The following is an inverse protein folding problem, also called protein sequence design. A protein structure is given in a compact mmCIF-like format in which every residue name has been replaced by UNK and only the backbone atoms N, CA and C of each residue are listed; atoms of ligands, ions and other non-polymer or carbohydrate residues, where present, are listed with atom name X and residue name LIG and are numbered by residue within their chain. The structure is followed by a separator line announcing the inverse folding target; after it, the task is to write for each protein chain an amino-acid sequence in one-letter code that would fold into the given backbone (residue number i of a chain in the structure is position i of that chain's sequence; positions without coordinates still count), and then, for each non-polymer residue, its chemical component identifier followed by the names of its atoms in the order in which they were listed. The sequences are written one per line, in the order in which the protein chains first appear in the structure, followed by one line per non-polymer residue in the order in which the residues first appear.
data_IF_172139244436
#
_entry.id   IF_172139244436
#
_cell.length_a   1.000
_cell.length_b   1.000
_cell.length_c   1.000
_cell.angle_alpha   90.00
_cell.angle_beta   90.00
_cell.angle_gamma   90.00
#
_symmetry.space_group_name_H-M   'P 1'
#
loop_
_entity.id
_entity.type
_entity.pdbx_description
1 polymer ?
#
# COMPACT_ATOMS: atom_id res chain seq x y z
N UNK A 1 -36.23 37.88 -47.95
CA UNK A 1 -36.22 39.69 -48.09
C UNK A 1 -35.39 39.76 -46.67
N UNK A 2 -34.01 40.69 -46.69
CA UNK A 2 -33.77 41.98 -47.28
C UNK A 2 -34.26 42.48 -46.10
N UNK A 3 -33.33 43.59 -45.73
CA UNK A 3 -31.77 44.06 -45.74
C UNK A 3 -31.16 44.55 -44.27
N UNK A 4 -29.74 44.66 -44.44
CA UNK A 4 -28.92 45.57 -43.89
C UNK A 4 -28.69 47.06 -44.13
N UNK A 5 -28.22 47.79 -43.27
CA UNK A 5 -27.48 48.45 -41.67
C UNK A 5 -27.57 49.57 -41.37
N UNK A 6 -27.02 50.14 -41.24
CA UNK A 6 -25.64 50.93 -41.25
C UNK A 6 -25.34 51.09 -38.90
N UNK A 7 -24.09 51.72 -39.53
CA UNK A 7 -23.54 52.18 -38.13
C UNK A 7 -22.39 51.98 -37.78
N UNK A 8 -21.18 52.90 -38.16
CA UNK A 8 -19.65 52.63 -37.23
C UNK A 8 -19.54 54.08 -36.54
N UNK A 9 -18.25 54.27 -35.53
CA UNK A 9 -17.29 54.81 -36.37
C UNK A 9 -15.82 54.34 -35.84
N UNK A 10 -15.02 55.01 -35.70
CA UNK A 10 -13.13 54.59 -35.59
C UNK A 10 -13.02 55.00 -34.52
N UNK A 11 -11.56 54.48 -34.46
CA UNK A 11 -10.92 55.24 -32.92
C UNK A 11 -9.47 54.51 -32.57
N UNK A 12 -8.12 55.14 -33.81
CA UNK A 12 -6.91 54.30 -33.63
C UNK A 12 -6.34 55.30 -32.86
N UNK A 13 -5.04 54.03 -32.32
CA UNK A 13 -4.11 55.26 -31.76
C UNK A 13 -2.95 54.18 -30.81
N UNK A 14 -1.30 54.64 -31.21
CA UNK A 14 -0.44 54.67 -29.94
C UNK A 14 0.34 53.20 -29.29
N UNK A 15 1.56 53.45 -29.79
CA UNK A 15 2.53 52.48 -29.24
C UNK A 15 3.94 52.60 -28.52
N UNK A 16 4.78 51.77 -28.50
CA UNK A 16 6.19 52.06 -28.05
C UNK A 16 6.02 52.28 -26.22
N UNK A 17 6.95 52.09 -25.54
CA UNK A 17 8.88 51.01 -25.79
C UNK A 17 9.19 50.61 -24.63
N UNK A 18 9.26 49.31 -24.81
CA UNK A 18 11.12 49.36 -24.88
C UNK A 18 12.04 49.33 -23.77
N UNK A 19 12.51 48.23 -23.06
CA UNK A 19 14.10 48.23 -23.05
C UNK A 19 14.72 47.04 -22.86
N UNK A 20 15.42 46.59 -23.47
CA UNK A 20 16.38 45.51 -23.66
C UNK A 20 18.29 45.68 -24.75
N UNK A 21 18.91 46.19 -24.03
CA UNK A 21 20.29 46.93 -24.28
C UNK A 21 21.59 46.44 -23.58
N UNK A 22 22.07 45.19 -23.15
CA UNK A 22 23.29 44.84 -24.05
C UNK A 22 24.35 45.09 -23.34
N UNK A 23 25.78 44.47 -23.23
CA UNK A 23 27.06 44.08 -22.55
C UNK A 23 27.18 43.47 -21.66
N UNK A 24 28.37 42.55 -21.56
CA UNK A 24 29.41 42.82 -22.44
C UNK A 24 30.11 41.34 -22.39
N UNK A 25 31.38 40.99 -22.91
CA UNK A 25 31.94 39.93 -23.12
C UNK A 25 32.89 39.50 -21.69
N UNK A 26 33.02 38.29 -22.37
CA UNK A 26 34.56 37.48 -21.37
C UNK A 26 34.97 36.00 -21.64
N UNK A 27 35.98 36.23 -22.62
CA UNK A 27 36.21 34.81 -22.74
C UNK A 27 37.60 34.32 -22.06
N UNK A 28 37.68 33.39 -21.54
CA UNK A 28 39.16 32.89 -21.16
C UNK A 28 39.32 31.60 -21.01
N UNK A 29 39.61 30.74 -21.48
CA UNK A 29 40.20 28.92 -21.53
C UNK A 29 41.48 29.01 -20.50
N UNK A 30 41.80 28.16 -19.84
CA UNK A 30 42.93 27.17 -19.91
C UNK A 30 42.72 26.68 -18.88
N UNK A 31 43.60 24.80 -18.77
CA UNK A 31 44.75 24.43 -18.18
C UNK A 31 44.13 23.85 -16.78
N UNK A 32 43.49 22.61 -17.15
CA UNK A 32 44.15 21.27 -17.00
C UNK A 32 44.80 20.85 -15.10
N UNK A 33 44.16 19.68 -14.86
CA UNK A 33 44.53 19.13 -13.68
C UNK A 33 44.25 18.02 -12.95
N UNK A 34 44.39 16.87 -13.40
CA UNK A 34 44.05 15.40 -12.77
C UNK A 34 45.00 15.56 -11.43
N UNK A 35 44.50 14.98 -10.52
CA UNK A 35 44.73 13.74 -9.86
C UNK A 35 43.68 13.53 -9.01
N UNK A 36 42.51 12.00 -8.28
CA UNK A 36 42.35 11.71 -7.56
C UNK A 36 42.47 10.21 -7.15
N UNK A 37 43.32 10.83 -5.69
CA UNK A 37 43.97 9.75 -4.60
C UNK A 37 42.90 8.84 -3.81
N UNK A 38 43.16 7.66 -4.23
CA UNK A 38 42.50 6.74 -4.06
C UNK A 38 43.40 6.27 -2.61
N UNK A 39 43.34 6.13 -1.55
CA UNK A 39 43.47 5.61 -0.25
C UNK A 39 42.79 4.50 0.31
N UNK A 40 43.77 3.04 0.24
CA UNK A 40 43.34 2.07 0.95
C UNK A 40 44.60 1.76 1.76
N UNK A 41 44.16 1.27 2.92
CA UNK A 41 44.90 1.28 3.85
C UNK A 41 44.75 0.02 4.71
N UNK A 42 45.77 -0.99 4.72
CA UNK A 42 45.88 -2.47 4.85
C UNK A 42 46.21 -2.28 6.29
N UNK A 43 45.59 -4.07 6.72
CA UNK A 43 45.94 -4.45 7.88
C UNK A 43 47.39 -4.30 8.63
N UNK A 44 47.78 -4.29 10.33
CA UNK A 44 48.77 -5.02 11.05
C UNK A 44 47.98 -5.57 12.54
N UNK A 45 48.68 -6.80 13.09
CA UNK A 45 48.60 -6.34 13.98
C UNK A 45 49.91 -6.84 14.92
N UNK A 46 50.41 -7.25 15.93
CA UNK A 46 50.83 -9.02 16.31
C UNK A 46 50.27 -8.92 17.86
N UNK A 47 50.21 -10.33 17.80
CA UNK A 47 50.78 -11.22 18.81
C UNK A 47 50.65 -10.51 20.50
N UNK A 48 50.17 -11.71 21.26
CA UNK A 48 49.80 -12.16 22.43
C UNK A 48 51.66 -12.47 23.37
N UNK A 49 51.30 -12.63 24.53
CA UNK A 49 52.25 -13.72 25.24
C UNK A 49 51.72 -13.46 26.88
N UNK A 50 51.14 -14.97 27.60
CA UNK A 50 52.03 -15.99 28.76
C UNK A 50 51.59 -15.41 29.84
N UNK A 51 50.87 -15.48 30.70
CA UNK A 51 50.70 -16.39 31.89
C UNK A 51 51.56 -16.29 32.85
N UNK A 52 51.06 -15.92 34.21
CA UNK A 52 51.55 -16.58 35.90
C UNK A 52 50.64 -16.54 36.66
N UNK A 53 51.03 -17.58 37.83
CA UNK A 53 49.95 -17.61 39.03
C UNK A 53 50.45 -17.36 40.64
N UNK A 54 49.94 -18.11 41.45
CA UNK A 54 49.04 -17.11 42.41
C UNK A 54 49.18 -16.76 43.68
N UNK A 55 47.91 -16.52 44.32
CA UNK A 55 47.38 -16.82 46.17
C UNK A 55 48.46 -15.45 46.74
N UNK A 56 47.44 -15.36 47.90
CA UNK A 56 46.15 -15.54 48.54
C UNK A 56 45.33 -14.58 49.54
N UNK A 57 44.40 -14.70 49.45
CA UNK A 57 43.66 -13.75 50.51
C UNK A 57 43.67 -12.48 51.75
N UNK A 58 42.64 -11.95 51.43
CA UNK A 58 42.41 -10.95 52.84
C UNK A 58 40.71 -11.01 52.77
N UNK A 59 40.01 -11.00 53.83
CA UNK A 59 38.40 -11.57 53.75
C UNK A 59 37.99 -9.91 54.65
N UNK A 60 36.61 -9.43 54.51
CA UNK A 60 36.01 -8.56 54.82
C UNK A 60 34.52 -9.36 54.41
N UNK A 61 33.28 -9.37 55.50
CA UNK A 61 32.15 -9.80 55.97
C UNK A 61 31.35 -8.60 55.82
N UNK A 62 29.53 -8.93 55.62
CA UNK A 62 28.89 -9.03 54.72
C UNK A 62 27.89 -7.92 54.65
N UNK A 63 26.59 -8.80 53.80
CA UNK A 63 25.51 -8.62 55.09
C UNK A 63 23.75 -9.66 53.81
N UNK A 64 23.45 -10.16 54.80
CA UNK A 64 22.13 -10.82 54.56
C UNK A 64 21.61 -11.42 53.17
N UNK A 65 20.73 -12.62 53.58
CA UNK A 65 19.75 -12.89 52.32
C UNK A 65 18.37 -12.25 51.90
N UNK A 66 18.51 -12.33 50.66
CA UNK A 66 17.30 -11.57 50.03
C UNK A 66 15.72 -12.19 50.50
N UNK A 67 14.65 -11.34 50.90
CA UNK A 67 13.36 -11.66 50.81
C UNK A 67 12.77 -11.88 49.60
N UNK A 68 11.92 -13.57 49.62
CA UNK A 68 11.21 -13.44 48.94
C UNK A 68 10.33 -12.44 48.25
N UNK A 69 10.68 -12.06 46.77
CA UNK A 69 9.69 -11.13 45.92
C UNK A 69 8.07 -12.05 45.72
N UNK A 70 7.04 -11.09 45.77
CA UNK A 70 5.84 -11.72 45.57
C UNK A 70 5.19 -11.56 44.31
N UNK A 71 5.07 -13.30 43.99
CA UNK A 71 4.77 -13.28 42.46
C UNK A 71 3.54 -12.91 41.90
N UNK A 72 3.63 -11.87 40.84
CA UNK A 72 2.72 -11.18 39.81
C UNK A 72 1.73 -12.35 39.58
N UNK A 73 0.75 -12.29 38.98
CA UNK A 73 -0.13 -13.03 38.45
C UNK A 73 0.09 -13.00 36.84
N UNK A 74 0.59 -13.79 35.96
CA UNK A 74 0.92 -13.97 34.90
C UNK A 74 -0.37 -14.23 33.98
N UNK A 75 -0.85 -12.46 33.33
CA UNK A 75 -2.42 -13.02 33.05
C UNK A 75 -2.43 -13.70 31.72
N UNK A 76 -2.06 -15.02 31.27
CA UNK A 76 -2.27 -16.13 30.34
C UNK A 76 -3.16 -15.58 29.57
N UNK A 77 -2.96 -15.82 28.00
CA UNK A 77 -3.77 -15.46 26.57
C UNK A 77 -3.88 -16.88 26.72
N UNK A 78 -5.08 -17.33 26.40
CA UNK A 78 -5.50 -19.02 26.20
C UNK A 78 -5.55 -19.54 24.84
N UNK A 79 -4.20 -19.11 24.03
CA UNK A 79 -4.25 -20.02 22.75
C UNK A 79 -2.54 -20.45 22.71
N UNK A 80 -2.09 -21.43 23.08
CA UNK A 80 -1.09 -22.49 22.50
C UNK A 80 -0.71 -22.50 21.02
N UNK A 81 0.03 -21.50 20.90
CA UNK A 81 0.79 -21.80 18.81
C UNK A 81 1.57 -22.68 19.43
N UNK A 82 1.31 -24.10 18.71
CA UNK A 82 1.55 -25.04 18.59
C UNK A 82 2.14 -25.18 17.07
N UNK A 83 3.69 -25.65 17.36
CA UNK A 83 4.37 -25.53 16.29
C UNK A 83 4.33 -26.90 15.67
N UNK A 84 3.00 -26.93 14.95
CA UNK A 84 2.42 -27.95 13.90
C UNK A 84 3.44 -27.79 12.76
N UNK A 85 3.71 -29.54 11.65
CA UNK A 85 5.27 -29.49 10.99
C UNK A 85 4.60 -27.82 9.79
N UNK A 86 6.24 -28.07 9.18
CA UNK A 86 6.40 -26.86 8.11
C UNK A 86 5.79 -27.35 6.34
N UNK A 87 4.57 -27.81 6.47
CA UNK A 87 4.31 -27.25 5.24
C UNK A 87 3.99 -25.31 4.89
N UNK A 88 4.92 -25.15 4.17
CA UNK A 88 4.62 -23.22 4.25
C UNK A 88 3.08 -23.49 3.69
N UNK A 89 2.49 -22.30 4.63
CA UNK A 89 1.14 -22.10 4.39
C UNK A 89 0.65 -21.66 2.57
N UNK A 90 0.82 -22.61 2.12
CA UNK A 90 0.92 -22.24 0.36
C UNK A 90 -0.93 -22.00 0.15
N UNK A 91 -0.93 -20.41 -0.23
CA UNK A 91 -2.40 -19.92 -0.49
C UNK A 91 -2.91 -19.82 -1.87
N UNK A 92 -3.00 -19.57 -2.91
CA UNK A 92 -3.15 -18.56 -4.23
C UNK A 92 -4.58 -18.61 -4.64
N UNK A 93 -4.68 -18.91 -5.84
CA UNK A 93 -5.92 -18.59 -6.41
C UNK A 93 -6.32 -19.74 -7.68
N UNK A 94 -5.48 -20.66 -7.58
CA UNK A 94 -5.98 -21.88 -8.12
C UNK A 94 -7.36 -22.72 -7.03
N UNK A 95 -7.44 -23.66 -8.59
CA UNK A 95 -8.60 -24.57 -7.68
C UNK A 95 -8.39 -25.33 -6.53
N UNK A 96 -7.05 -25.58 -6.55
CA UNK A 96 -6.57 -26.40 -5.15
C UNK A 96 -6.14 -25.64 -4.06
N UNK A 97 -5.81 -24.23 -4.16
CA UNK A 97 -5.04 -23.56 -2.88
C UNK A 97 -5.86 -22.30 -2.74
N UNK A 98 -7.00 -21.91 -3.69
CA UNK A 98 -7.67 -20.84 -3.36
C UNK A 98 -8.87 -20.50 -2.48
N UNK A 99 -9.78 -19.18 -2.83
CA UNK A 99 -10.31 -18.65 -1.97
C UNK A 99 -11.54 -19.71 -0.63
N UNK A 100 -11.75 -20.98 -1.58
CA UNK A 100 -12.56 -22.09 -0.83
C UNK A 100 -12.00 -22.66 -0.16
N UNK A 101 -10.78 -23.11 -0.51
CA UNK A 101 -9.83 -23.32 0.58
C UNK A 101 -9.06 -22.98 1.76
N UNK A 102 -9.22 -21.82 1.96
CA UNK A 102 -8.17 -21.06 2.70
C UNK A 102 -8.43 -21.38 4.33
N UNK A 103 -9.80 -21.41 4.57
CA UNK A 103 -10.62 -21.78 5.89
C UNK A 103 -9.81 -23.03 6.41
N UNK A 104 -9.59 -23.81 5.79
CA UNK A 104 -8.38 -25.45 6.21
C UNK A 104 -7.37 -24.78 6.97
N UNK A 105 -6.67 -23.44 6.33
CA UNK A 105 -5.11 -23.12 7.25
C UNK A 105 -5.26 -21.92 8.07
N UNK A 106 -6.78 -21.05 7.25
CA UNK A 106 -6.93 -19.73 8.25
C UNK A 106 -8.41 -19.76 8.87
N UNK A 107 -8.91 -20.46 9.73
CA UNK A 107 -10.18 -20.53 10.35
C UNK A 107 -10.81 -19.54 10.63
N UNK A 108 -10.14 -18.06 10.70
CA UNK A 108 -10.88 -16.91 10.30
C UNK A 108 -11.28 -16.24 9.23
N UNK A 109 -11.03 -17.40 8.12
CA UNK A 109 -11.46 -16.47 6.76
C UNK A 109 -12.88 -17.26 7.05
N UNK A 110 -13.85 -17.89 8.27
CA UNK A 110 -15.39 -18.44 8.17
C UNK A 110 -15.78 -17.37 8.86
N UNK A 111 -15.10 -16.15 9.61
CA UNK A 111 -15.65 -15.23 10.53
C UNK A 111 -16.53 -14.66 10.55
N UNK A 112 -16.79 -13.34 11.54
CA UNK A 112 -18.01 -13.11 11.14
C UNK A 112 -17.94 -11.66 10.80
N UNK A 113 -16.80 -11.03 10.38
CA UNK A 113 -16.48 -9.72 9.65
C UNK A 113 -15.74 -9.67 8.52
N UNK A 114 -15.65 -11.12 7.92
CA UNK A 114 -15.09 -11.39 6.45
C UNK A 114 -14.99 -10.06 5.46
N UNK A 115 -13.83 -9.95 4.38
CA UNK A 115 -14.06 -9.12 3.24
C UNK A 115 -13.77 -9.78 2.23
N UNK A 116 -13.75 -9.41 1.44
CA UNK A 116 -15.08 -8.46 0.62
C UNK A 116 -16.42 -8.80 0.63
N UNK A 117 -17.16 -7.47 0.50
CA UNK A 117 -19.02 -7.53 0.59
C UNK A 117 -19.26 -7.46 -0.76
N UNK A 118 -20.25 -7.48 -0.98
CA UNK A 118 -21.36 -7.13 -1.76
C UNK A 118 -22.10 -5.97 -0.83
N UNK A 119 -21.93 -4.58 -1.96
CA UNK A 119 -22.45 -3.35 -1.12
C UNK A 119 -24.31 -3.05 -1.29
N UNK A 120 -24.99 -3.77 -1.10
CA UNK A 120 -26.47 -3.27 -1.34
C UNK A 120 -26.43 -1.94 -0.99
N UNK A 121 -26.88 -1.24 -2.11
CA UNK A 121 -27.14 0.44 -1.86
C UNK A 121 -28.63 0.94 -0.84
N UNK A 122 -29.71 0.47 -1.24
CA UNK A 122 -30.95 -0.10 -0.42
C UNK A 122 -30.68 -0.14 0.56
N UNK A 123 -29.76 -0.85 1.03
CA UNK A 123 -29.47 -1.29 2.54
C UNK A 123 -28.49 -0.30 3.11
N UNK A 124 -27.85 0.76 2.72
CA UNK A 124 -26.70 1.39 3.13
C UNK A 124 -27.26 2.51 4.33
N UNK A 125 -26.90 2.99 4.78
CA UNK A 125 -27.01 3.83 6.06
C UNK A 125 -26.55 5.19 5.52
N UNK A 126 -27.04 6.06 5.11
CA UNK A 126 -26.40 7.54 5.55
C UNK A 126 -26.12 8.29 6.91
N UNK A 127 -25.12 8.66 7.12
CA UNK A 127 -24.36 8.84 8.11
C UNK A 127 -23.78 10.52 8.59
N UNK A 128 -24.60 11.24 8.82
CA UNK A 128 -23.85 12.78 9.12
C UNK A 128 -22.74 12.89 9.78
N UNK A 129 -22.48 12.15 10.36
CA UNK A 129 -21.65 12.16 11.71
C UNK A 129 -19.80 11.56 10.47
N UNK A 130 -20.28 11.20 9.31
CA UNK A 130 -18.89 10.64 8.60
C UNK A 130 -18.67 12.11 7.77
N UNK A 131 -17.24 12.30 8.55
CA UNK A 131 -16.32 13.34 7.98
C UNK A 131 -15.56 13.36 6.62
N UNK A 132 -15.47 14.32 5.85
CA UNK A 132 -14.50 14.08 4.77
C UNK A 132 -13.24 13.17 5.13
N UNK A 133 -13.11 12.79 4.00
CA UNK A 133 -11.85 11.96 3.91
C UNK A 133 -10.63 12.91 3.34
N UNK A 134 -9.75 12.69 4.12
CA UNK A 134 -8.19 13.70 4.05
C UNK A 134 -6.96 12.45 3.58
N UNK A 135 -6.99 12.49 2.65
CA UNK A 135 -5.13 11.80 2.22
C UNK A 135 -4.51 12.82 1.93
N UNK A 136 -3.07 12.86 2.56
CA UNK A 136 -2.04 13.28 2.15
C UNK A 136 -0.99 12.47 2.40
N UNK A 137 -0.35 12.57 1.06
CA UNK A 137 0.93 11.30 0.66
C UNK A 137 1.94 12.66 -0.34
N UNK A 138 3.19 11.93 0.60
CA UNK A 138 4.47 12.65 0.28
C UNK A 138 5.27 11.72 -1.08
N UNK A 139 5.33 12.23 -2.36
CA UNK A 139 5.75 11.56 -3.29
C UNK A 139 6.93 10.77 -3.01
N UNK A 140 7.79 11.30 -2.87
CA UNK A 140 8.98 10.82 -2.02
C UNK A 140 8.96 9.73 -1.04
N UNK A 141 7.94 9.39 -0.66
CA UNK A 141 7.44 8.15 0.11
C UNK A 141 7.46 6.86 -0.49
N UNK A 142 7.27 6.91 -1.90
CA UNK A 142 7.34 5.27 -2.62
C UNK A 142 8.80 5.17 -2.40
N UNK A 143 8.88 3.87 -2.67
CA UNK A 143 10.17 3.37 -2.38
C UNK A 143 10.03 2.08 -3.47
N UNK A 144 9.37 1.15 -3.63
CA UNK A 144 9.33 -0.18 -4.44
C UNK A 144 8.37 -0.21 -4.94
N UNK A 145 8.24 -0.78 -6.56
CA UNK A 145 7.25 -1.40 -6.77
C UNK A 145 7.99 -3.45 -6.94
N UNK A 146 7.16 -3.95 -6.50
CA UNK A 146 7.20 -5.52 -6.59
C UNK A 146 5.91 -6.50 -7.22
N UNK A 147 6.16 -7.99 -7.46
CA UNK A 147 5.37 -8.88 -7.97
C UNK A 147 5.71 -9.83 -6.54
N UNK A 148 4.35 -10.20 -5.79
CA UNK A 148 5.01 -10.92 -4.90
C UNK A 148 4.20 -12.34 -5.49
N UNK A 149 3.87 -12.58 -6.44
CA UNK A 149 2.94 -13.74 -7.01
C UNK A 149 1.27 -14.01 -6.39
N UNK A 150 1.03 -12.94 -5.91
CA UNK A 150 -0.47 -12.87 -5.54
C UNK A 150 -0.89 -11.65 -6.08
N UNK A 151 -0.18 -10.28 -6.13
CA UNK A 151 -0.04 -9.31 -6.65
C UNK A 151 1.08 -8.43 -7.54
N UNK A 152 1.00 -7.26 -8.08
CA UNK A 152 2.14 -6.24 -7.71
C UNK A 152 1.13 -5.47 -6.82
N UNK A 153 2.50 -4.79 -6.47
CA UNK A 153 2.18 -3.88 -5.10
C UNK A 153 3.17 -2.62 -5.15
N UNK A 154 2.99 -1.83 -4.87
CA UNK A 154 4.03 -0.61 -4.73
C UNK A 154 3.92 -0.06 -2.94
N UNK A 155 5.22 -0.03 -2.73
CA UNK A 155 5.54 0.22 -1.04
C UNK A 155 5.88 1.37 -0.96
N UNK A 156 5.87 2.12 0.91
CA UNK A 156 6.09 3.26 1.07
C UNK A 156 6.86 3.65 2.74
N UNK A 157 7.68 4.43 2.62
CA UNK A 157 8.12 4.72 3.88
C UNK A 157 6.76 5.50 4.68
N UNK A 158 6.68 4.22 5.59
CA UNK A 158 5.99 4.45 6.57
C UNK A 158 6.80 4.74 8.06
N UNK A 159 7.61 4.94 8.32
CA UNK A 159 8.68 5.35 9.54
C UNK A 159 8.11 6.33 10.18
N UNK A 160 7.73 7.09 9.23
CA UNK A 160 6.70 8.86 9.76
C UNK A 160 5.42 9.36 8.83
N UNK A 161 4.82 10.31 9.92
CA UNK A 161 3.91 10.61 8.93
C UNK A 161 3.94 11.40 7.83
N UNK A 162 4.35 10.96 7.01
CA UNK A 162 4.61 11.78 5.51
C UNK A 162 3.58 11.53 4.88
N UNK A 163 3.13 10.31 4.74
CA UNK A 163 2.07 9.59 3.77
C UNK A 163 0.71 9.12 4.76
N UNK A 164 -0.29 9.77 4.75
CA UNK A 164 -1.30 9.27 5.70
C UNK A 164 -2.67 9.17 4.87
N UNK A 165 -3.43 9.23 5.98
CA UNK A 165 -4.87 9.19 5.83
C UNK A 165 -5.42 9.70 7.27
N UNK A 166 -6.45 10.82 7.11
CA UNK A 166 -7.02 10.74 8.39
C UNK A 166 -8.58 11.35 7.75
N UNK A 167 -9.49 11.75 8.87
CA UNK A 167 -10.83 11.84 8.44
C UNK A 167 -12.00 10.33 8.31
N UNK A 168 -13.14 11.38 7.75
CA UNK A 168 -13.94 9.82 7.52
C UNK A 168 -14.02 9.10 8.68
N UNK A 169 -14.28 7.53 8.65
CA UNK A 169 -14.50 6.87 9.79
C UNK A 169 -13.61 6.79 11.05
N UNK A 170 -12.39 7.29 10.68
CA UNK A 170 -11.05 7.22 11.22
C UNK A 170 -11.53 7.62 12.67
N UNK A 171 -10.77 7.02 13.65
CA UNK A 171 -10.05 7.86 14.62
C UNK A 171 -9.04 8.66 15.32
N UNK A 172 -8.24 8.64 13.96
CA UNK A 172 -6.63 9.22 13.77
C UNK A 172 -6.19 8.81 12.84
N UNK A 173 -4.65 9.12 12.84
CA UNK A 173 -3.79 8.94 11.42
C UNK A 173 -3.31 7.97 11.16
N UNK A 174 -3.65 7.21 10.09
CA UNK A 174 -2.99 6.29 9.62
C UNK A 174 -1.82 6.53 8.21
N UNK A 175 -0.66 6.00 8.40
CA UNK A 175 0.01 5.80 7.64
C UNK A 175 0.41 4.55 6.43
N UNK A 176 0.25 5.32 5.14
CA UNK A 176 0.26 4.51 4.09
C UNK A 176 1.44 3.72 4.06
N UNK A 177 1.36 2.19 3.91
CA UNK A 177 1.83 1.26 3.87
C UNK A 177 2.03 0.84 2.52
N UNK A 178 1.01 0.54 1.67
CA UNK A 178 1.71 -0.17 0.49
C UNK A 178 -0.03 0.50 -0.38
N UNK A 179 0.29 -0.01 -1.80
CA UNK A 179 -0.82 -0.17 -2.52
C UNK A 179 -0.70 -1.15 -3.75
N UNK A 180 -1.81 -1.94 -3.85
CA UNK A 180 -2.00 -3.35 -4.72
C UNK A 180 -3.55 -3.09 -5.50
N UNK A 181 -3.37 -4.34 -6.17
CA UNK A 181 -4.72 -3.96 -7.13
C UNK A 181 -4.90 -5.54 -7.37
N UNK A 182 -6.31 -5.98 -7.21
CA UNK A 182 -6.81 -7.20 -7.97
C UNK A 182 -7.55 -7.08 -8.91
N UNK A 183 -7.31 -7.93 -10.16
CA UNK A 183 -8.08 -8.07 -11.17
C UNK A 183 -8.13 -9.59 -11.50
N UNK A 184 -8.80 -9.60 -12.56
CA UNK A 184 -9.46 -10.96 -13.26
C UNK A 184 -9.42 -11.16 -14.90
N UNK A 185 -9.86 -12.01 -15.43
CA UNK A 185 -8.95 -12.56 -16.67
C UNK A 185 -9.84 -11.72 -17.55
N UNK A 186 -10.42 -11.18 -17.94
CA UNK A 186 -11.30 -10.70 -18.29
C UNK A 186 -11.98 -9.01 -17.78
N UNK A 187 -12.05 -8.21 -18.73
CA UNK A 187 -12.74 -6.73 -18.51
C UNK A 187 -13.69 -6.81 -17.72
N UNK A 188 -14.73 -7.78 -17.44
CA UNK A 188 -16.01 -7.43 -17.28
C UNK A 188 -16.10 -8.00 -15.50
N UNK A 189 -15.42 -8.63 -15.29
CA UNK A 189 -15.17 -8.69 -13.56
C UNK A 189 -14.02 -8.85 -12.66
N UNK A 190 -13.39 -8.44 -11.86
CA UNK A 190 -12.02 -8.59 -11.49
C UNK A 190 -12.25 -7.43 -9.90
N UNK A 191 -12.81 -6.99 -9.67
CA UNK A 191 -13.05 -6.49 -8.53
C UNK A 191 -13.61 -7.53 -7.07
N UNK A 192 -12.89 -7.20 -6.28
CA UNK A 192 -12.63 -7.98 -4.60
C UNK A 192 -14.64 -7.62 -4.76
N UNK A 193 -15.10 -6.13 -3.66
CA UNK A 193 -16.19 -5.94 -3.85
C UNK A 193 -16.88 -5.58 -5.07
N UNK A 194 -18.38 -5.71 -4.37
CA UNK A 194 -19.42 -5.53 -5.69
C UNK A 194 -20.53 -4.33 -5.42
N UNK A 195 -21.46 -3.90 -5.88
CA UNK A 195 -22.19 -2.81 -5.77
C UNK A 195 -23.54 -3.43 -6.43
N UNK A 196 -24.63 -4.06 -5.74
CA UNK A 196 -25.74 -4.35 -6.01
C UNK A 196 -25.35 -5.69 -7.05
N UNK A 197 -24.43 -6.41 -6.49
CA UNK A 197 -24.02 -7.35 -7.45
C UNK A 197 -23.12 -7.38 -8.51
N UNK A 198 -22.63 -5.78 -8.95
CA UNK A 198 -22.08 -5.50 -10.03
C UNK A 198 -20.45 -5.60 -9.57
N UNK A 199 -19.30 -5.91 -10.91
CA UNK A 199 -18.16 -6.09 -10.80
C UNK A 199 -18.16 -5.25 -11.35
N UNK A 200 -16.72 -4.62 -11.04
CA UNK A 200 -15.33 -3.58 -11.80
C UNK A 200 -14.33 -4.73 -12.24
N UNK A 201 -13.98 -4.19 -13.40
CA UNK A 201 -12.37 -5.43 -14.30
C UNK A 201 -11.52 -4.86 -12.89
N UNK A 202 -11.04 -3.79 -12.10
CA UNK A 202 -10.23 -4.25 -11.26
C UNK A 202 -10.38 -3.53 -9.87
N UNK A 203 -9.70 -3.97 -8.88
CA UNK A 203 -9.69 -3.11 -7.97
C UNK A 203 -8.73 -2.71 -7.04
N UNK A 204 -8.20 -1.27 -6.71
CA UNK A 204 -6.95 -0.63 -5.96
C UNK A 204 -7.71 -0.26 -4.65
N UNK A 205 -6.20 -1.05 -4.12
CA UNK A 205 -6.18 -0.86 -2.36
C UNK A 205 -5.23 -0.46 -1.88
N UNK A 206 -6.13 0.69 -1.56
CA UNK A 206 -4.84 1.74 -0.43
C UNK A 206 -4.69 1.46 0.80
N UNK A 207 -3.51 0.91 1.59
CA UNK A 207 -3.32 0.18 2.55
C UNK A 207 -2.93 0.79 3.71
N UNK A 208 -3.19 1.08 4.87
CA UNK A 208 -2.90 2.29 5.91
C UNK A 208 -3.14 1.55 7.05
N UNK A 209 -2.23 1.78 8.30
CA UNK A 209 -2.02 1.34 9.85
C UNK A 209 -2.01 2.33 10.83
N UNK A 210 -2.59 1.97 12.12
CA UNK A 210 -2.93 3.06 12.58
C UNK A 210 -1.87 3.43 13.70
N UNK A 211 -0.61 3.90 13.04
CA UNK A 211 0.53 4.29 13.46
C UNK A 211 0.51 5.34 15.21
N UNK A 212 -0.68 5.60 15.22
CA UNK A 212 -0.74 6.80 16.50
C UNK A 212 -1.09 5.65 17.77
N UNK A 213 -1.78 4.70 17.44
CA UNK A 213 -2.27 3.38 18.43
C UNK A 213 -1.26 2.55 18.52
N UNK A 214 -0.57 2.13 17.43
CA UNK A 214 0.41 0.87 17.51
C UNK A 214 1.64 0.88 17.35
N UNK A 215 2.30 0.68 17.75
CA UNK A 215 4.10 0.33 17.40
C UNK A 215 4.32 0.34 16.51
N UNK A 216 3.64 -1.17 15.40
CA UNK A 216 4.17 -1.37 14.23
C UNK A 216 2.93 -2.02 13.67
N UNK A 217 3.12 -2.17 11.97
CA UNK A 217 2.18 -2.62 11.07
C UNK A 217 1.48 -4.12 11.70
N UNK A 218 2.61 -4.91 12.22
CA UNK A 218 2.35 -6.10 12.29
C UNK A 218 1.37 -6.08 13.55
N UNK A 219 1.50 -5.56 15.09
CA UNK A 219 0.67 -5.35 16.09
C UNK A 219 -0.45 -4.98 15.48
N UNK A 220 -0.59 -3.59 15.01
CA UNK A 220 -1.98 -3.00 13.96
C UNK A 220 -2.78 -4.45 13.70
N UNK A 221 -2.27 -4.97 12.42
CA UNK A 221 -2.73 -6.05 11.95
C UNK A 221 -3.46 -7.56 12.78
N UNK A 222 -3.48 -7.31 13.43
CA UNK A 222 -4.15 -8.09 15.03
C UNK A 222 -5.12 -7.26 15.73
N UNK A 223 -5.82 -5.77 15.37
CA UNK A 223 -6.42 -5.18 16.58
C UNK A 223 -7.45 -4.61 15.25
N UNK A 224 -8.70 -4.79 15.65
CA UNK A 224 -9.82 -4.04 15.05
C UNK A 224 -10.24 -2.98 14.66
N UNK A 225 -8.82 -1.90 15.10
CA UNK A 225 -9.28 -0.54 14.30
C UNK A 225 -7.47 0.03 13.56
N UNK A 226 -7.12 -1.01 13.43
CA UNK A 226 -5.35 -0.96 12.73
C UNK A 226 -5.29 -0.93 11.76
N UNK A 227 -6.13 -1.33 10.81
CA UNK A 227 -5.69 -0.95 9.42
C UNK A 227 -7.22 -0.20 8.85
N UNK A 228 -6.57 0.51 7.64
CA UNK A 228 -7.58 1.02 7.37
C UNK A 228 -7.52 1.02 5.73
N UNK A 229 -8.50 0.90 4.85
CA UNK A 229 -7.85 0.59 3.59
C UNK A 229 -9.33 1.35 2.53
N UNK A 230 -8.69 1.92 1.69
CA UNK A 230 -9.51 2.83 0.82
C UNK A 230 -9.50 1.74 -0.06
N UNK A 231 -10.80 1.25 -0.75
CA UNK A 231 -10.89 0.82 -1.88
C UNK A 231 -11.17 1.56 -3.26
N UNK A 232 -10.73 1.53 -4.36
CA UNK A 232 -11.44 2.22 -6.01
C UNK A 232 -11.58 1.08 -6.79
N UNK A 233 -12.19 1.29 -7.29
CA UNK A 233 -12.80 0.53 -8.33
C UNK A 233 -12.11 1.26 -9.86
N UNK A 234 -11.98 -0.14 -10.65
CA UNK A 234 -11.07 0.47 -12.01
C UNK A 234 -12.55 -0.45 -12.70
N UNK A 235 -13.03 0.51 -13.85
CA UNK A 235 -14.27 0.80 -14.85
C UNK A 235 -13.25 0.88 -16.14
N UNK A 236 -13.79 -0.38 -16.97
CA UNK A 236 -13.12 0.12 -18.33
C UNK A 236 -14.04 1.25 -19.17
N UNK A 237 -12.62 1.89 -19.69
CA UNK A 237 -12.90 3.56 -20.55
C UNK A 237 -11.68 3.61 -21.15
N UNK A 238 -11.89 5.07 -21.39
CA UNK A 238 -10.23 5.45 -22.25
C UNK A 238 -9.16 5.34 -20.69
N UNK A 239 -7.80 5.08 -21.34
CA UNK A 239 -6.78 4.72 -20.75
C UNK A 239 -6.46 6.24 -19.52
N UNK A 240 -6.43 5.70 -18.32
CA UNK A 240 -5.96 6.29 -17.67
C UNK A 240 -4.33 6.38 -17.27
N UNK A 241 -4.07 8.21 -17.80
CA UNK A 241 -2.57 8.16 -18.09
C UNK A 241 -1.73 8.54 -16.96
N UNK A 242 -2.54 8.52 -15.71
CA UNK A 242 -1.73 8.37 -14.46
C UNK A 242 -0.96 7.14 -13.84
N UNK A 243 -2.24 5.78 -14.60
CA UNK A 243 -1.88 4.47 -14.07
C UNK A 243 -1.00 3.89 -15.03
N UNK A 244 -0.30 4.80 -16.13
CA UNK A 244 0.84 4.47 -17.09
C UNK A 244 1.96 4.56 -16.31
N UNK A 245 1.71 5.35 -14.60
CA UNK A 245 3.47 5.32 -13.81
C UNK A 245 3.51 3.98 -13.47
N UNK A 246 2.68 3.29 -13.29
CA UNK A 246 2.55 1.91 -12.42
C UNK A 246 2.96 0.46 -13.56
N UNK A 247 1.65 0.56 -14.94
CA UNK A 247 1.56 -0.11 -16.36
C UNK A 247 2.91 -0.07 -16.44
N UNK A 248 4.19 0.85 -16.80
CA UNK A 248 5.26 0.97 -17.45
C UNK A 248 6.27 0.59 -16.94
N UNK A 249 5.84 -0.01 -15.56
CA UNK A 249 6.83 -0.78 -14.82
C UNK A 249 6.97 -2.60 -14.46
N UNK A 250 5.17 -2.54 -15.16
CA UNK A 250 4.92 -4.13 -14.90
C UNK A 250 6.01 -5.27 -15.70
N UNK A 251 6.39 -5.24 -16.59
CA UNK A 251 7.10 -6.00 -17.22
C UNK A 251 8.94 -5.99 -17.03
N UNK A 252 9.15 -5.15 -16.39
CA UNK A 252 10.37 -5.17 -15.11
C UNK A 252 10.56 -6.01 -13.87
N UNK A 253 8.72 -6.11 -13.61
CA UNK A 253 9.00 -6.60 -12.59
C UNK A 253 7.96 -8.20 -12.80
N UNK A 254 7.74 -8.90 -14.10
CA UNK A 254 7.06 -9.57 -14.55
C UNK A 254 7.21 -11.00 -13.44
N UNK A 255 7.71 -11.86 -13.05
CA UNK A 255 7.96 -12.87 -12.36
C UNK A 255 7.74 -12.82 -11.12
N UNK A 256 7.40 -13.56 -10.51
CA UNK A 256 7.44 -13.39 -9.02
C UNK A 256 8.61 -12.77 -8.28
N UNK A 257 8.62 -12.64 -7.24
CA UNK A 257 9.68 -12.15 -6.44
C UNK A 257 10.57 -10.93 -7.25
N UNK A 258 10.41 -10.38 -8.16
CA UNK A 258 11.18 -9.45 -9.13
C UNK A 258 10.41 -7.53 -7.78
N UNK A 259 11.32 -7.09 -8.28
CA UNK A 259 11.07 -6.08 -7.63
C UNK A 259 11.97 -4.75 -8.11
N UNK A 260 11.60 -3.25 -8.38
CA UNK A 260 11.89 -2.28 -9.06
C UNK A 260 12.42 -1.07 -7.84
N UNK A 261 13.41 -0.39 -8.16
CA UNK A 261 12.94 1.06 -7.37
C UNK A 261 12.02 1.72 -8.01
N UNK A 262 11.23 2.42 -7.33
CA UNK A 262 9.66 3.01 -7.57
C UNK A 262 9.62 4.49 -6.69
N UNK A 263 10.57 5.73 -6.72
CA UNK A 263 10.35 6.78 -5.84
C UNK A 263 9.68 7.90 -6.96
N UNK A 264 9.21 8.64 -5.86
CA UNK A 264 8.66 10.08 -6.46
C UNK A 264 7.55 10.17 -6.89
N UNK A 265 6.29 9.00 -6.26
CA UNK A 265 5.53 8.58 -7.38
C UNK A 265 3.98 9.36 -6.05
N UNK A 266 2.75 10.05 -6.46
CA UNK A 266 2.03 10.41 -4.93
C UNK A 266 0.42 8.79 -5.98
N UNK A 267 0.33 8.38 -4.56
CA UNK A 267 -1.06 7.28 -5.33
C UNK A 267 -2.19 8.53 -5.08
N UNK A 268 -2.31 9.93 -4.83
CA UNK A 268 -3.71 10.34 -5.28
C UNK A 268 -4.20 10.87 -6.40
N UNK A 269 -2.93 10.74 -7.13
CA UNK A 269 -3.69 10.64 -8.76
C UNK A 269 -3.79 9.56 -8.89
N UNK A 270 -4.40 7.97 -8.43
CA UNK A 270 -4.93 7.36 -8.56
C UNK A 270 -6.67 7.11 -7.80
N UNK A 271 -6.31 8.22 -7.23
CA UNK A 271 -8.34 8.53 -6.46
C UNK A 271 -9.34 9.10 -7.45
N UNK A 272 -10.16 9.02 -7.28
CA UNK A 272 -11.34 9.70 -8.27
C UNK A 272 -11.51 11.01 -7.56
N UNK A 273 -12.13 11.99 -8.40
CA UNK A 273 -12.47 12.96 -8.22
C UNK A 273 -13.53 13.43 -7.41
N UNK A 274 -14.65 12.29 -6.60
CA UNK A 274 -15.32 12.30 -5.42
C UNK A 274 -15.05 11.67 -4.67
N UNK A 275 -14.51 11.53 -3.60
CA UNK A 275 -13.86 10.73 -2.29
C UNK A 275 -15.53 10.15 -1.35
N UNK A 276 -16.50 10.35 -1.76
CA UNK A 276 -17.57 9.75 -1.53
C UNK A 276 -17.44 8.61 -1.35
N UNK A 277 -17.84 7.77 -0.43
CA UNK A 277 -17.93 6.63 0.31
C UNK A 277 -18.66 5.64 0.93
N UNK A 278 -18.68 4.34 1.03
CA UNK A 278 -19.03 3.60 1.66
C UNK A 278 -18.37 2.92 2.85
N UNK A 279 -18.53 2.82 3.81
CA UNK A 279 -17.95 2.30 5.09
C UNK A 279 -18.21 1.25 5.93
N UNK A 280 -17.52 0.36 6.05
CA UNK A 280 -18.03 -1.23 7.19
C UNK A 280 -16.35 -2.00 7.62
N UNK A 281 -16.67 -2.36 8.85
CA UNK A 281 -15.98 -3.21 9.69
C UNK A 281 -15.83 -4.33 8.48
N UNK A 282 -14.65 -4.91 8.36
CA UNK A 282 -13.99 -5.90 7.69
C UNK A 282 -12.44 -6.44 7.62
N UNK A 283 -12.13 -7.65 6.92
CA UNK A 283 -11.18 -8.13 7.27
C UNK A 283 -9.84 -7.59 5.98
N UNK A 284 -8.91 -8.57 6.15
CA UNK A 284 -8.21 -8.64 4.79
C UNK A 284 -8.27 -9.63 3.82
N UNK A 285 -8.30 -9.28 2.86
CA UNK A 285 -8.88 -9.82 1.98
C UNK A 285 -8.25 -11.12 1.53
N UNK A 286 -6.94 -11.05 1.70
CA UNK A 286 -5.80 -12.22 1.80
C UNK A 286 -5.58 -12.70 3.03
N UNK A 287 -4.89 -14.18 2.94
CA UNK A 287 -4.29 -14.68 4.42
C UNK A 287 -3.67 -13.74 5.28
N UNK A 288 -3.34 -13.65 6.05
CA UNK A 288 -4.14 -14.34 7.69
C UNK A 288 -5.54 -14.11 7.26
N UNK A 289 -6.13 -13.22 6.91
CA UNK A 289 -7.94 -12.71 6.46
C UNK A 289 -8.10 -12.05 8.36
N UNK A 290 -7.11 -11.36 8.63
CA UNK A 290 -7.21 -10.60 9.91
C UNK A 290 -8.76 -10.00 10.02
N UNK A 291 -9.60 -9.73 11.18
CA UNK A 291 -10.81 -8.64 11.26
C UNK A 291 -10.09 -7.18 12.00
N UNK A 292 -9.44 -6.75 11.28
CA UNK A 292 -8.50 -5.94 11.19
C UNK A 292 -8.72 -4.70 10.97
N UNK A 293 -9.67 -4.34 10.09
CA UNK A 293 -9.74 -3.43 8.34
C UNK A 293 -10.87 -2.52 8.36
N UNK A 294 -10.56 -1.52 8.72
CA UNK A 294 -11.95 -0.55 8.56
C UNK A 294 -11.83 -0.05 6.76
N UNK A 295 -12.81 -0.18 6.58
CA UNK A 295 -12.96 -0.19 4.69
C UNK A 295 -13.54 1.04 5.02
N UNK A 296 -13.33 1.77 3.27
CA UNK A 296 -13.55 2.71 2.34
C UNK A 296 -13.53 2.69 1.48
N UNK A 297 -14.73 2.34 0.80
CA UNK A 297 -15.03 1.81 -0.46
C UNK A 297 -15.62 3.18 -1.14
N UNK A 298 -14.41 3.42 -2.07
CA UNK A 298 -15.26 4.80 -2.91
C UNK A 298 -16.05 4.78 -4.05
N UNK A 299 -17.11 5.48 -4.08
CA UNK A 299 -18.42 5.22 -4.94
C UNK A 299 -17.96 5.31 -6.22
N UNK A 300 -17.64 6.66 -6.78
CA UNK A 300 -16.70 7.28 -8.08
C UNK A 300 -15.84 6.37 -8.40
N UNK A 301 -15.75 5.04 -9.39
CA UNK A 301 -14.81 4.40 -10.31
C UNK A 301 -13.93 4.84 -11.06
N UNK A 302 -12.52 4.89 -10.97
CA UNK A 302 -11.45 5.62 -12.15
C UNK A 302 -11.65 4.82 -13.32
N UNK A 303 -10.91 5.38 -14.37
CA UNK A 303 -11.37 4.76 -15.67
C UNK A 303 -10.08 3.89 -15.99
N UNK A 304 -9.83 2.81 -16.69
CA UNK A 304 -9.00 2.04 -17.17
C UNK A 304 -9.29 1.27 -18.47
N UNK A 305 -7.98 1.13 -19.28
CA UNK A 305 -8.27 0.48 -20.80
C UNK A 305 -7.92 -0.92 -20.73
N UNK A 306 -8.08 -1.57 -21.97
CA UNK A 306 -8.39 -2.95 -21.96
C UNK A 306 -6.46 -3.29 -22.26
N UNK A 307 -5.82 -2.29 -22.42
CA UNK A 307 -4.46 -2.67 -23.12
C UNK A 307 -3.48 -2.54 -21.77
N UNK A 308 -4.09 -1.49 -20.77
CA UNK A 308 -3.61 -1.20 -19.52
C UNK A 308 -3.64 -2.41 -18.35
N UNK A 309 -5.21 -3.30 -18.57
CA UNK A 309 -5.13 -4.27 -17.68
C UNK A 309 -4.51 -5.54 -18.41
N UNK A 310 -4.11 -5.86 -19.68
CA UNK A 310 -3.43 -6.40 -19.96
C UNK A 310 -2.21 -7.04 -19.93
N UNK A 311 -1.18 -5.35 -19.45
CA UNK A 311 -0.27 -5.62 -18.51
C UNK A 311 -0.32 -5.99 -17.14
N UNK A 312 -1.17 -6.03 -16.69
CA UNK A 312 -1.51 -7.00 -15.42
C UNK A 312 -1.77 -8.22 -15.81
N UNK A 313 -2.10 -8.47 -16.37
CA UNK A 313 -2.91 -10.32 -16.89
C UNK A 313 -1.33 -10.89 -17.20
N UNK A 314 0.00 -10.04 -17.71
CA UNK A 314 0.78 -10.41 -18.39
C UNK A 314 1.69 -10.93 -16.82
N UNK A 315 1.94 -10.08 -16.28
CA UNK A 315 2.14 -10.55 -14.56
C UNK A 315 2.61 -12.04 -14.61
N UNK A 316 3.28 -12.57 -14.00
CA UNK A 316 2.84 -14.08 -13.51
C UNK A 316 3.23 -14.27 -11.96
N UNK A 317 2.28 -15.69 -11.84
CA UNK A 317 2.38 -15.64 -10.19
C UNK A 317 3.38 -16.77 -10.12
N UNK A 318 4.32 -17.06 -10.87
CA UNK A 318 5.46 -18.10 -10.69
C UNK A 318 6.93 -17.80 -10.78
N UNK A 319 7.97 -17.85 -9.62
CA UNK A 319 8.87 -17.49 -10.34
C UNK A 319 9.96 -18.23 -11.31
N UNK A 320 10.93 -17.90 -11.38
CA UNK A 320 11.86 -17.83 -12.34
C UNK A 320 12.36 -19.41 -12.78
N UNK A 321 12.44 -19.96 -11.79
CA UNK A 321 12.60 -21.53 -11.77
C UNK A 321 11.63 -22.54 -11.48
N UNK A 322 10.37 -21.73 -12.23
CA UNK A 322 9.03 -22.62 -11.98
C UNK A 322 8.12 -22.45 -13.68
N UNK A 323 7.22 -23.20 -13.89
CA UNK A 323 6.62 -23.14 -14.84
C UNK A 323 5.59 -22.01 -15.17
N UNK A 324 6.01 -20.99 -16.05
CA UNK A 324 5.40 -20.00 -16.11
C UNK A 324 3.83 -20.02 -16.42
N UNK A 325 3.42 -19.41 -15.28
CA UNK A 325 1.81 -19.24 -15.02
C UNK A 325 1.55 -17.87 -14.85
N UNK A 326 0.25 -17.45 -15.51
CA UNK A 326 -0.03 -15.74 -16.01
C UNK A 326 -0.83 -15.49 -14.08
N UNK A 327 -0.64 -15.03 -13.77
CA UNK A 327 -1.67 -13.99 -12.74
C UNK A 327 -2.72 -13.49 -13.29
N UNK A 328 -3.45 -14.20 -13.73
CA UNK A 328 -4.72 -13.84 -14.48
C UNK A 328 -6.31 -13.47 -13.84
N UNK A 329 -6.29 -14.27 -12.48
CA UNK A 329 -7.29 -13.53 -11.19
C UNK A 329 -6.07 -13.79 -9.86
N UNK A 330 -6.94 -12.39 -9.38
CA UNK A 330 -6.33 -12.66 -7.89
C UNK A 330 -7.24 -12.30 -7.23
N UNK A 331 -8.49 -12.38 -7.41
CA UNK A 331 -9.64 -11.62 -6.06
C UNK A 331 -10.45 -12.85 -5.78
N UNK A 332 -10.62 -12.81 -4.46
CA UNK A 332 -11.54 -13.04 -3.32
C UNK A 332 -13.25 -12.89 -3.85
N UNK A 333 -14.24 -13.74 -3.70
CA UNK A 333 -15.53 -13.51 -3.66
C UNK A 333 -16.14 -12.91 -2.44
N UNK A 334 -16.93 -11.92 -2.65
CA UNK A 334 -17.70 -11.45 -1.69
C UNK A 334 -18.35 -12.36 -0.65
N UNK A 335 -17.76 -12.07 0.43
CA UNK A 335 -18.22 -12.60 2.10
C UNK A 335 -19.44 -12.81 2.30
N UNK A 336 -20.28 -13.29 3.46
CA UNK A 336 -21.28 -12.86 4.04
C UNK A 336 -21.18 -11.84 5.10
N UNK A 337 -22.16 -10.75 4.89
CA UNK A 337 -22.39 -9.86 5.90
C UNK A 337 -22.72 -9.78 7.15
N UNK A 338 -23.39 -11.12 7.28
CA UNK A 338 -23.73 -11.16 9.13
C UNK A 338 -23.89 -10.28 9.89
N UNK A 339 -25.08 -9.51 9.25
CA UNK A 339 -25.74 -8.43 10.22
C UNK A 339 -24.79 -6.95 10.53
N UNK A 340 -23.62 -6.84 10.05
CA UNK A 340 -22.67 -5.84 10.13
C UNK A 340 -23.75 -4.94 8.95
N UNK A 341 -23.46 -3.11 9.66
CA UNK A 341 -23.82 -2.58 8.80
C UNK A 341 -22.30 -1.52 8.15
N UNK A 342 -23.28 -1.27 6.73
CA UNK A 342 -22.55 -0.39 5.64
C UNK A 342 -22.97 0.98 5.72
N UNK A 343 -22.37 1.41 6.12
CA UNK A 343 -22.27 3.47 5.93
C UNK A 343 -21.85 4.07 4.96
N UNK A 344 -22.92 5.35 4.42
CA UNK A 344 -22.79 6.12 3.55
C UNK A 344 -22.27 7.58 4.33
N UNK A 345 -21.28 8.46 3.31
CA UNK A 345 -21.30 9.83 3.64
C UNK A 345 -22.68 10.47 2.67
#
# INVERSE_FOLDING_TARGET
MALRPPGHPDGAGGSLGRAWVTKGLGRQQARTGQEAGALQVSLSAPEDRGVAAPSPSNRAQPPLPPHPVPSQPVLSCPVPCRQESRAMLHWGYDEHNGPAHWKEVFPVANGDRQSPIDIKTEETKYDPSLRPLNPSYDPASAKIILNNGHSTSVEFDDTVNKSVLTGGPLSGTYRLRQIHFHWGSNDEAGSEHTVDGMKYAAELHVVHWNAEKYSSFVEAACQSDGLAVMAVFLKIGECNPQLNKITDRLDTIRIKGKKALFTNFDPSCLLPKSLDYWTYFGSLTVPPLLESVIWIVLREPISVCSEQLAKFRSLLSTAEDEVACCLLRNFRPPQPLRGREVRRN
#
